data_IF_324161474978
#
_entry.id   IF_324161474978
#
_cell.length_a   1.000
_cell.length_b   1.000
_cell.length_c   1.000
_cell.angle_alpha   90.00
_cell.angle_beta   90.00
_cell.angle_gamma   90.00
#
_symmetry.space_group_name_H-M   'P 1'
#
loop_
_entity.id
_entity.type
_entity.pdbx_description
1 polymer ?
#
# COMPACT_ATOMS: atom_id res chain seq x y z
N UNK A 1 -30.24 -2.95 -17.13
CA UNK A 1 -30.69 -4.36 -16.58
C UNK A 1 -29.75 -4.51 -15.26
N UNK A 2 -30.25 -4.76 -14.09
CA UNK A 2 -29.84 -4.42 -12.71
C UNK A 2 -29.27 -5.79 -13.08
N UNK A 3 -27.25 -5.79 -13.22
CA UNK A 3 -26.53 -7.19 -12.56
C UNK A 3 -26.53 -7.76 -11.53
N UNK A 4 -27.49 -8.78 -11.91
CA UNK A 4 -27.59 -9.84 -10.23
C UNK A 4 -26.10 -10.76 -10.32
N UNK A 5 -25.58 -9.85 -9.34
CA UNK A 5 -24.03 -10.15 -8.99
C UNK A 5 -23.86 -10.96 -7.94
N UNK A 6 -24.47 -11.69 -7.68
CA UNK A 6 -24.47 -12.54 -6.39
C UNK A 6 -23.17 -13.14 -5.78
N UNK A 7 -22.19 -12.23 -5.26
CA UNK A 7 -20.96 -12.59 -4.35
C UNK A 7 -21.66 -11.87 -3.15
N UNK A 8 -22.17 -12.31 -2.23
CA UNK A 8 -22.63 -11.54 -1.26
C UNK A 8 -21.77 -12.33 -0.08
N UNK A 9 -20.12 -12.08 -0.21
CA UNK A 9 -18.95 -12.28 0.22
C UNK A 9 -18.48 -11.25 0.84
N UNK A 10 -18.93 -9.98 1.60
CA UNK A 10 -18.30 -8.66 1.78
C UNK A 10 -17.47 -8.88 2.78
N UNK A 11 -16.05 -8.23 2.28
CA UNK A 11 -14.69 -8.90 2.92
C UNK A 11 -13.80 -7.24 3.81
N UNK A 12 -12.91 -7.17 4.43
CA UNK A 12 -12.16 -6.73 4.45
C UNK A 12 -10.72 -7.14 5.32
N UNK A 13 -9.75 -6.33 4.94
CA UNK A 13 -8.22 -6.50 5.35
C UNK A 13 -7.71 -7.97 5.25
N UNK A 14 -7.83 -8.57 3.56
CA UNK A 14 -7.76 -9.28 2.71
C UNK A 14 -6.51 -8.90 2.08
N UNK A 15 -6.03 -9.96 0.90
CA UNK A 15 -4.91 -9.37 0.16
C UNK A 15 -5.73 -9.62 -0.85
N UNK A 16 -5.48 -8.88 -1.89
CA UNK A 16 -5.98 -9.28 -3.60
C UNK A 16 -4.84 -9.32 -4.20
N UNK A 17 -5.01 -10.12 -4.86
CA UNK A 17 -3.76 -10.88 -6.43
C UNK A 17 -4.60 -11.26 -7.59
N UNK A 18 -4.17 -10.47 -8.53
CA UNK A 18 -4.74 -10.63 -9.53
C UNK A 18 -3.54 -11.75 -11.06
N UNK A 19 -4.15 -12.69 -11.27
CA UNK A 19 -3.24 -13.46 -11.80
C UNK A 19 -3.16 -13.28 -13.51
N UNK A 20 -1.92 -13.76 -13.75
CA UNK A 20 -1.95 -13.73 -15.31
C UNK A 20 -3.04 -14.10 -16.07
N UNK A 21 -3.91 -14.80 -15.81
CA UNK A 21 -4.68 -15.55 -16.54
C UNK A 21 -5.94 -14.54 -16.24
N UNK A 22 -6.20 -13.51 -16.09
CA UNK A 22 -7.27 -12.06 -15.40
C UNK A 22 -7.80 -12.72 -14.68
N UNK A 23 -7.33 -13.86 -13.59
CA UNK A 23 -8.72 -13.95 -12.26
C UNK A 23 -8.10 -12.82 -11.03
N UNK A 24 -8.94 -12.25 -10.41
CA UNK A 24 -8.78 -11.87 -9.17
C UNK A 24 -8.65 -12.91 -7.81
N UNK A 25 -7.32 -12.89 -7.28
CA UNK A 25 -7.91 -14.06 -6.04
C UNK A 25 -7.66 -12.87 -4.55
N UNK A 26 -8.74 -13.17 -3.80
CA UNK A 26 -9.20 -12.67 -2.21
C UNK A 26 -8.79 -13.83 -1.17
N UNK A 27 -7.79 -13.68 -0.70
CA UNK A 27 -6.94 -14.54 0.79
C UNK A 27 -7.20 -13.57 1.86
N UNK A 28 -8.04 -14.54 2.95
CA UNK A 28 -7.63 -13.99 4.31
C UNK A 28 -9.35 -12.78 4.38
N UNK A 29 -8.39 -11.93 5.21
CA UNK A 29 -9.16 -10.68 5.59
C UNK A 29 -10.78 -11.45 6.91
N UNK A 30 -11.31 -10.62 7.10
CA UNK A 30 -12.64 -10.90 7.66
C UNK A 30 -14.10 -9.93 7.22
N UNK A 31 -14.94 -11.48 7.12
CA UNK A 31 -16.33 -11.74 6.63
C UNK A 31 -17.18 -10.40 7.00
N UNK A 32 -18.43 -9.98 6.33
CA UNK A 32 -19.51 -8.65 7.17
C UNK A 32 -19.71 -9.51 8.58
N UNK A 33 -19.68 -10.65 9.11
CA UNK A 33 -19.47 -10.61 10.70
C UNK A 33 -18.44 -10.43 11.31
N UNK A 34 -17.21 -9.93 10.76
CA UNK A 34 -15.87 -10.15 11.56
C UNK A 34 -15.98 -11.00 11.86
N UNK A 35 -15.63 -11.75 11.21
CA UNK A 35 -14.85 -13.25 11.54
C UNK A 35 -13.75 -13.35 10.70
N UNK A 36 -13.28 -14.10 11.64
CA UNK A 36 -11.68 -14.46 10.22
C UNK A 36 -12.08 -15.25 9.38
N UNK A 37 -11.84 -15.15 8.08
CA UNK A 37 -12.09 -16.02 6.67
C UNK A 37 -10.66 -16.91 6.98
N UNK A 38 -11.01 -18.07 6.44
CA UNK A 38 -10.05 -19.41 6.51
C UNK A 38 -9.29 -19.31 5.86
N UNK A 39 -7.84 -19.32 5.57
CA UNK A 39 -6.91 -19.23 4.60
C UNK A 39 -6.89 -20.06 3.55
N UNK A 40 -7.68 -21.51 3.80
CA UNK A 40 -8.17 -22.01 3.04
C UNK A 40 -9.27 -21.81 1.90
N UNK A 41 -9.86 -20.88 2.04
CA UNK A 41 -11.02 -20.47 1.28
C UNK A 41 -10.71 -19.36 0.62
N UNK A 42 -10.15 -19.58 -0.72
CA UNK A 42 -9.82 -19.11 -1.53
C UNK A 42 -10.96 -18.12 -2.99
N UNK A 43 -11.50 -16.71 -2.66
CA UNK A 43 -12.56 -16.13 -3.78
C UNK A 43 -11.74 -15.36 -4.77
N UNK A 44 -12.58 -16.17 -5.69
CA UNK A 44 -12.20 -15.70 -7.04
C UNK A 44 -13.04 -14.81 -7.84
N UNK A 45 -12.49 -13.93 -8.79
CA UNK A 45 -13.18 -13.28 -9.50
C UNK A 45 -12.25 -13.55 -10.94
N UNK A 46 -13.42 -14.15 -11.84
CA UNK A 46 -13.14 -13.67 -12.59
C UNK A 46 -13.06 -12.60 -13.88
N UNK A 47 -12.56 -11.86 -14.44
CA UNK A 47 -12.56 -10.89 -14.64
C UNK A 47 -13.21 -11.17 -16.38
N UNK A 48 -13.08 -12.21 -17.25
CA UNK A 48 -13.52 -12.33 -18.09
C UNK A 48 -15.06 -12.43 -18.19
N UNK A 49 -15.37 -13.00 -17.59
CA UNK A 49 -16.68 -13.70 -17.26
C UNK A 49 -17.38 -12.85 -16.83
N UNK A 50 -16.91 -12.15 -15.39
CA UNK A 50 -17.38 -11.32 -14.63
C UNK A 50 -18.29 -11.78 -13.33
N UNK A 51 -17.46 -13.46 -13.20
CA UNK A 51 -18.36 -14.36 -12.33
C UNK A 51 -17.67 -14.32 -11.04
N UNK A 52 -18.01 -14.45 -9.59
CA UNK A 52 -17.67 -15.26 -8.48
C UNK A 52 -17.46 -16.51 -8.57
N UNK A 53 -16.41 -17.13 -7.87
CA UNK A 53 -16.11 -18.65 -7.76
C UNK A 53 -15.85 -18.80 -6.26
N UNK A 54 -15.88 -19.79 -5.34
CA UNK A 54 -14.98 -20.21 -3.86
C UNK A 54 -14.45 -21.21 -4.28
N UNK A 55 -13.06 -21.66 -3.88
CA UNK A 55 -12.14 -22.80 -4.10
C UNK A 55 -11.69 -23.40 -2.44
N UNK A 56 -11.50 -24.31 -2.17
CA UNK A 56 -10.64 -24.94 -1.17
C UNK A 56 -9.34 -25.01 -1.57
N UNK A 57 -8.37 -24.32 -1.06
CA UNK A 57 -6.68 -24.64 -1.35
C UNK A 57 -6.45 -25.33 0.17
N UNK A 58 -5.61 -26.43 -0.37
CA UNK A 58 -5.19 -27.78 0.07
C UNK A 58 -3.55 -27.65 0.48
N UNK A 59 -2.94 -28.37 1.08
CA UNK A 59 -1.50 -28.99 1.73
C UNK A 59 -1.65 -28.15 3.67
N UNK A 60 0.05 -27.02 3.52
CA UNK A 60 -0.05 -26.59 4.54
C UNK A 60 -0.59 -25.51 5.01
N UNK A 61 -1.86 -25.17 5.22
CA UNK A 61 -2.96 -24.00 5.66
C UNK A 61 -2.50 -22.98 6.93
N UNK A 62 -1.99 -21.99 6.32
CA UNK A 62 -1.46 -21.14 7.32
C UNK A 62 -2.39 -20.96 8.35
N UNK A 63 -2.30 -20.04 9.09
CA UNK A 63 -3.60 -19.82 10.37
C UNK A 63 -3.88 -18.13 9.59
N UNK A 64 -5.11 -18.42 9.93
CA UNK A 64 -6.22 -17.06 9.64
C UNK A 64 -4.99 -15.46 9.85
N UNK A 65 -5.34 -14.75 8.87
CA UNK A 65 -5.28 -13.18 8.90
C UNK A 65 -5.81 -11.69 8.53
N UNK A 66 -5.27 -11.12 9.12
CA UNK A 66 -5.88 -9.60 8.63
C UNK A 66 -4.83 -8.90 8.32
N UNK A 67 -4.55 -7.87 7.32
CA UNK A 67 -3.94 -6.58 7.11
C UNK A 67 -2.26 -6.54 6.54
N UNK A 68 -2.62 -8.27 6.52
CA UNK A 68 -1.09 -8.69 5.47
C UNK A 68 -1.01 -7.90 4.38
N UNK A 69 0.19 -8.34 3.53
CA UNK A 69 0.08 -8.48 2.22
C UNK A 69 0.91 -9.69 1.46
N UNK A 70 0.51 -9.53 0.15
CA UNK A 70 1.28 -10.53 -0.63
C UNK A 70 1.73 -10.00 -2.32
N UNK A 71 2.17 -10.65 -2.74
CA UNK A 71 2.81 -10.73 -4.03
C UNK A 71 2.55 -12.12 -4.87
N UNK A 72 2.39 -12.09 -6.71
CA UNK A 72 2.55 -13.07 -7.70
C UNK A 72 3.84 -12.69 -7.89
N UNK A 73 4.70 -14.03 -7.64
CA UNK A 73 5.62 -14.21 -8.44
C UNK A 73 5.40 -14.78 -10.02
N UNK A 74 6.31 -14.55 -10.75
CA UNK A 74 7.10 -14.99 -12.57
C UNK A 74 6.73 -16.43 -12.52
N UNK A 75 7.06 -17.22 -11.48
CA UNK A 75 6.73 -18.92 -11.39
C UNK A 75 4.69 -19.00 -10.78
N UNK A 76 3.99 -17.97 -10.53
CA UNK A 76 2.67 -18.35 -10.30
C UNK A 76 2.44 -18.60 -8.71
N UNK A 77 3.51 -18.31 -7.96
CA UNK A 77 3.16 -18.38 -6.57
C UNK A 77 2.58 -17.26 -6.10
N UNK A 78 1.92 -17.23 -4.91
CA UNK A 78 1.95 -16.24 -4.63
C UNK A 78 1.99 -16.48 -2.85
N UNK A 79 3.16 -14.76 -2.58
CA UNK A 79 3.64 -14.68 -1.72
C UNK A 79 3.08 -14.08 -0.77
N UNK A 80 2.94 -14.50 0.65
CA UNK A 80 1.90 -13.79 1.70
C UNK A 80 2.85 -13.13 3.08
N UNK A 81 3.11 -12.12 3.60
CA UNK A 81 3.90 -12.24 4.53
C UNK A 81 3.39 -11.43 5.63
N UNK A 82 3.55 -11.36 6.84
CA UNK A 82 2.85 -10.89 8.40
C UNK A 82 1.17 -11.01 8.42
N UNK A 83 0.60 -10.17 8.62
CA UNK A 83 -0.68 -10.33 9.82
C UNK A 83 -0.90 -10.14 10.94
N UNK A 84 -2.13 -10.55 11.03
CA UNK A 84 -1.97 -10.81 12.55
C UNK A 84 -3.40 -11.77 12.29
N UNK A 85 -3.99 -12.42 13.08
CA UNK A 85 -4.59 -13.64 13.97
C UNK A 85 -6.02 -13.21 14.77
N UNK A 86 -5.33 -11.28 15.23
CA UNK A 86 -6.33 -10.53 16.10
C UNK A 86 -4.97 -9.74 16.29
N UNK A 87 -5.70 -8.54 17.19
CA UNK A 87 -4.85 -7.34 17.53
C UNK A 87 -3.42 -7.64 18.28
N UNK A 88 -3.44 -8.65 18.85
CA UNK A 88 -2.16 -8.84 19.92
C UNK A 88 -1.50 -10.33 19.78
N UNK A 89 -2.17 -10.95 18.19
CA UNK A 89 -1.18 -11.90 17.92
C UNK A 89 -1.07 -12.25 16.25
N UNK A 90 0.28 -12.54 16.61
CA UNK A 90 1.07 -12.37 14.85
C UNK A 90 0.14 -13.61 14.39
N UNK A 91 0.20 -13.66 12.75
CA UNK A 91 -0.03 -14.89 11.88
C UNK A 91 1.24 -15.36 11.94
N UNK A 92 0.69 -16.92 11.93
CA UNK A 92 1.71 -17.77 11.98
C UNK A 92 1.45 -19.02 10.31
N UNK A 93 2.55 -19.76 9.90
CA UNK A 93 3.60 -19.05 9.48
C UNK A 93 3.87 -17.36 9.35
N UNK A 94 4.73 -16.87 9.83
CA UNK A 94 4.38 -15.24 9.68
C UNK A 94 4.67 -14.86 7.47
N UNK A 95 5.44 -15.81 6.97
CA UNK A 95 5.92 -16.02 5.45
C UNK A 95 5.21 -17.47 5.21
N UNK A 96 4.09 -17.47 4.07
CA UNK A 96 3.19 -18.56 3.28
C UNK A 96 3.38 -18.28 1.85
N UNK A 97 3.14 -19.49 1.27
CA UNK A 97 2.91 -19.38 -0.43
C UNK A 97 2.16 -20.07 -0.57
N UNK A 98 1.34 -19.79 -1.51
CA UNK A 98 0.32 -20.26 -2.13
C UNK A 98 0.40 -20.59 -3.73
N UNK A 99 0.81 -21.91 -4.79
CA UNK A 99 0.87 -22.45 -5.70
C UNK A 99 -0.61 -21.69 -6.21
N UNK A 100 -0.75 -20.87 -7.21
CA UNK A 100 -1.80 -20.84 -8.17
C UNK A 100 -2.47 -21.51 -8.60
N UNK A 101 -1.74 -22.15 -9.53
CA UNK A 101 -2.09 -23.10 -10.80
C UNK A 101 -3.12 -24.38 -10.18
N UNK A 102 -3.13 -24.82 -8.70
CA UNK A 102 -3.55 -25.86 -8.38
C UNK A 102 -4.42 -25.65 -6.44
N UNK A 103 -4.09 -24.57 -6.00
CA UNK A 103 -4.32 -23.81 -4.78
C UNK A 103 -3.63 -24.50 -3.90
N UNK A 104 -2.45 -24.89 -3.80
CA UNK A 104 -1.77 -25.94 -2.78
C UNK A 104 -0.70 -24.94 -1.96
N UNK A 105 -0.87 -24.93 -0.61
CA UNK A 105 0.17 -24.00 0.38
C UNK A 105 1.25 -25.16 0.59
N UNK A 106 2.26 -24.23 0.03
CA UNK A 106 3.60 -24.64 0.09
C UNK A 106 4.50 -25.12 1.35
N UNK A 107 5.35 -25.95 2.43
CA UNK A 107 5.71 -25.69 3.08
C UNK A 107 7.33 -24.83 2.68
N UNK A 108 7.45 -23.65 3.78
CA UNK A 108 8.38 -22.83 3.09
C UNK A 108 9.50 -22.89 4.66
N UNK A 109 10.95 -23.45 4.19
CA UNK A 109 12.43 -23.17 4.45
C UNK A 109 12.60 -21.96 4.21
N UNK A 110 12.36 -20.97 5.28
CA UNK A 110 13.01 -19.36 5.07
C UNK A 110 14.45 -19.46 6.18
N UNK A 111 15.25 -18.29 5.25
CA UNK A 111 16.57 -18.41 5.74
C UNK A 111 16.94 -16.89 5.92
N UNK A 112 18.15 -16.53 6.79
CA UNK A 112 18.77 -15.23 6.48
C UNK A 112 18.15 -14.64 7.68
N UNK A 113 17.78 -13.24 8.01
CA UNK A 113 17.77 -12.62 9.18
C UNK A 113 16.06 -12.25 9.14
N UNK A 114 15.34 -12.96 9.76
CA UNK A 114 14.16 -13.04 9.87
C UNK A 114 13.17 -11.26 9.95
N UNK A 115 12.62 -10.80 9.48
CA UNK A 115 11.55 -9.48 10.00
C UNK A 115 11.15 -9.30 11.01
N UNK A 116 10.71 -8.55 11.94
CA UNK A 116 9.84 -9.05 12.35
C UNK A 116 8.92 -8.94 12.42
N UNK A 117 7.83 -9.72 13.34
CA UNK A 117 6.13 -9.98 12.37
C UNK A 117 5.04 -8.62 12.14
N UNK A 118 5.19 -8.43 11.05
CA UNK A 118 4.36 -6.78 10.12
C UNK A 118 2.89 -7.10 10.21
N UNK A 119 2.08 -6.02 10.44
CA UNK A 119 1.12 -5.65 9.80
C UNK A 119 0.35 -4.60 9.24
N UNK A 120 -0.37 -4.56 8.39
CA UNK A 120 -0.28 -2.99 8.02
C UNK A 120 0.95 -2.46 7.19
N UNK A 121 1.27 -3.17 6.71
CA UNK A 121 2.56 -3.12 5.90
C UNK A 121 2.31 -2.88 4.08
N UNK A 122 3.20 -2.85 3.94
CA UNK A 122 2.83 -2.97 2.15
C UNK A 122 3.89 -3.80 1.82
N UNK A 123 3.57 -4.27 0.31
CA UNK A 123 4.78 -4.80 -0.40
C UNK A 123 4.85 -5.10 -1.70
N UNK A 124 5.73 -5.22 -2.48
CA UNK A 124 5.66 -5.26 -3.87
C UNK A 124 6.93 -6.22 -4.81
N UNK A 125 6.93 -6.62 -5.64
CA UNK A 125 7.58 -7.53 -6.19
C UNK A 125 8.38 -7.25 -7.45
N UNK A 126 10.04 -6.89 -7.53
CA UNK A 126 11.15 -6.53 -8.27
C UNK A 126 11.85 -7.90 -8.45
N UNK A 127 11.44 -8.00 -9.79
CA UNK A 127 12.30 -9.33 -10.45
C UNK A 127 11.83 -10.60 -9.09
N UNK A 128 12.86 -11.33 -8.41
CA UNK A 128 12.44 -12.38 -7.44
C UNK A 128 12.56 -11.73 -6.06
N UNK A 129 12.76 -10.33 -6.23
CA UNK A 129 12.79 -9.64 -4.67
C UNK A 129 11.44 -8.96 -4.20
N UNK A 130 10.52 -9.79 -3.60
CA UNK A 130 9.66 -9.42 -2.57
C UNK A 130 10.08 -8.00 -1.83
N UNK A 131 9.97 -6.90 -1.54
CA UNK A 131 10.52 -5.77 -0.53
C UNK A 131 9.10 -5.47 -0.26
N UNK A 132 9.01 -5.42 1.30
CA UNK A 132 8.13 -5.00 2.52
C UNK A 132 8.62 -3.64 3.04
N UNK A 133 7.85 -3.00 3.00
CA UNK A 133 7.70 -1.99 3.32
C UNK A 133 6.88 -1.25 4.83
N UNK A 134 7.38 -0.86 5.71
CA UNK A 134 6.91 0.39 6.81
C UNK A 134 6.06 -1.18 7.59
N UNK A 135 4.95 -0.61 7.94
CA UNK A 135 4.05 -1.25 8.96
C UNK A 135 4.44 -1.19 10.57
N UNK A 136 3.57 -1.54 11.17
CA UNK A 136 3.58 -2.05 12.91
C UNK A 136 3.95 -3.11 13.13
N UNK A 137 4.83 -3.21 14.28
CA UNK A 137 5.46 -4.70 14.82
C UNK A 137 4.47 -5.17 16.01
N UNK A 138 4.38 -6.15 15.55
CA UNK A 138 2.86 -7.32 16.28
C UNK A 138 3.71 -7.95 16.91
N UNK A 139 3.38 -8.18 18.23
CA UNK A 139 4.40 -8.92 19.24
C UNK A 139 3.06 -10.04 20.39
N UNK A 140 3.29 -10.89 20.03
CA UNK A 140 2.72 -11.96 20.92
C UNK A 140 2.22 -11.21 22.59
N UNK A 141 0.56 -11.49 22.28
CA UNK A 141 0.53 -10.85 24.05
C UNK A 141 0.55 -9.32 24.16
N UNK A 142 0.89 -8.64 23.37
CA UNK A 142 1.03 -7.08 23.13
C UNK A 142 0.38 -6.30 22.24
N UNK A 143 -0.42 -5.46 22.36
CA UNK A 143 -0.96 -4.09 21.49
C UNK A 143 0.40 -3.89 20.24
N UNK A 144 0.27 -3.85 19.29
CA UNK A 144 1.72 -3.36 18.10
C UNK A 144 2.40 -2.50 18.87
N UNK A 145 3.76 -2.76 18.76
CA UNK A 145 4.75 -2.26 19.52
C UNK A 145 5.13 -0.82 18.00
N UNK A 146 4.46 0.26 18.23
CA UNK A 146 4.70 1.01 17.21
C UNK A 146 4.95 0.73 15.21
N UNK A 147 5.07 1.64 14.64
CA UNK A 147 5.56 1.69 13.10
C UNK A 147 6.60 1.36 13.05
N UNK A 148 7.11 0.92 12.13
CA UNK A 148 8.26 0.72 11.78
C UNK A 148 8.63 1.49 10.41
N UNK A 149 9.95 1.88 10.56
CA UNK A 149 10.26 2.74 9.39
C UNK A 149 11.32 1.87 7.95
N UNK A 150 11.46 0.92 8.14
CA UNK A 150 12.54 -0.21 7.77
C UNK A 150 11.63 -0.39 6.36
N UNK A 151 12.67 -1.02 5.73
CA UNK A 151 12.30 -2.14 4.35
C UNK A 151 13.39 -3.45 4.51
N UNK A 152 12.17 -4.47 4.36
CA UNK A 152 12.72 -5.55 4.52
C UNK A 152 12.90 -6.36 3.22
N UNK A 153 13.81 -7.45 2.59
CA UNK A 153 13.83 -7.78 1.09
C UNK A 153 13.81 -9.09 1.79
N UNK A 154 12.72 -10.08 0.93
CA UNK A 154 12.96 -11.70 0.67
C UNK A 154 13.15 -12.11 -0.86
N UNK A 155 14.43 -12.44 -1.18
CA UNK A 155 14.40 -13.84 -2.34
C UNK A 155 13.06 -14.55 -2.21
N UNK A 156 12.51 -14.63 -3.14
CA UNK A 156 11.08 -15.79 -3.35
C UNK A 156 11.54 -16.57 -4.25
N UNK A 157 12.51 -16.92 -4.75
CA UNK A 157 13.34 -18.06 -5.53
C UNK A 157 13.53 -19.07 -4.18
N UNK A 158 14.37 -18.78 -3.38
CA UNK A 158 14.90 -19.42 -2.29
C UNK A 158 14.61 -18.96 -0.86
N UNK A 159 13.25 -18.16 -0.51
CA UNK A 159 12.78 -17.63 0.72
C UNK A 159 14.11 -17.61 1.58
N UNK A 160 14.70 -16.38 1.08
CA UNK A 160 16.17 -16.14 1.90
C UNK A 160 15.62 -14.54 2.41
N UNK A 161 15.83 -13.44 3.51
CA UNK A 161 15.65 -12.60 3.81
C UNK A 161 17.21 -12.53 3.76
N UNK A 162 16.94 -11.11 2.67
CA UNK A 162 18.25 -9.89 2.38
C UNK A 162 18.55 -8.77 2.88
N UNK A 163 19.61 -8.43 3.15
CA UNK A 163 19.47 -6.99 3.36
C UNK A 163 20.03 -6.10 1.50
N UNK A 164 20.76 -7.41 0.81
CA UNK A 164 20.90 -7.13 -0.57
C UNK A 164 20.12 -6.59 -1.96
N UNK A 165 20.04 -5.20 -2.10
CA UNK A 165 19.08 -5.46 -3.69
C UNK A 165 20.25 -5.00 -4.72
N UNK A 166 20.36 -5.74 -5.53
CA UNK A 166 20.84 -6.08 -7.08
C UNK A 166 20.07 -5.01 -7.93
N UNK A 167 19.93 -4.15 -8.01
CA UNK A 167 18.79 -3.43 -9.03
C UNK A 167 19.03 -4.34 -10.30
N UNK A 168 17.97 -5.03 -11.09
CA UNK A 168 18.19 -5.51 -12.74
C UNK A 168 18.71 -4.04 -13.05
N UNK A 169 20.02 -4.66 -13.84
CA UNK A 169 20.97 -3.96 -14.59
C UNK A 169 20.10 -3.22 -15.54
N UNK A 170 19.76 -1.36 -15.74
CA UNK A 170 19.76 -1.07 -16.60
C UNK A 170 20.07 -1.64 -17.89
N UNK A 171 18.66 -2.22 -18.81
CA UNK A 171 19.21 -1.93 -20.55
C UNK A 171 20.12 -0.72 -20.93
N UNK A 172 21.26 -1.82 -20.81
CA UNK A 172 22.70 -0.44 -21.59
C UNK A 172 21.86 0.75 -22.08
N UNK A 173 21.94 1.77 -21.79
CA UNK A 173 21.24 3.13 -22.83
C UNK A 173 22.76 3.05 -23.57
N UNK A 174 22.03 2.39 -24.56
CA UNK A 174 23.40 2.88 -25.67
C UNK A 174 22.17 4.28 -26.29
N UNK A 175 22.54 5.60 -25.49
CA UNK A 175 21.78 6.98 -26.40
C UNK A 175 22.82 7.35 -27.26
N UNK A 176 22.93 6.91 -27.99
CA UNK A 176 23.60 7.81 -28.78
C UNK A 176 23.21 9.03 -29.09
N UNK A 177 23.97 9.57 -27.99
CA UNK A 177 23.57 11.72 -28.08
C UNK A 177 23.34 12.18 -29.09
N UNK A 178 22.03 12.11 -29.54
CA UNK A 178 21.68 13.10 -30.62
C UNK A 178 20.04 13.90 -30.51
N UNK A 179 19.25 13.18 -29.76
CA UNK A 179 17.81 13.55 -29.51
C UNK A 179 17.47 14.01 -28.62
N UNK A 180 18.01 15.49 -28.12
CA UNK A 180 17.41 16.40 -26.80
C UNK A 180 16.27 17.26 -27.58
N UNK A 181 15.37 16.88 -27.31
CA UNK A 181 13.57 17.64 -27.48
C UNK A 181 14.11 19.06 -26.51
N UNK A 182 14.20 19.90 -27.59
CA UNK A 182 14.14 21.28 -26.96
C UNK A 182 13.02 21.52 -25.83
N UNK A 183 13.77 21.67 -24.45
CA UNK A 183 13.22 22.32 -23.47
C UNK A 183 12.81 23.88 -23.81
N UNK A 184 11.14 23.90 -23.80
CA UNK A 184 10.76 25.14 -24.17
C UNK A 184 10.63 25.91 -22.70
N UNK A 185 12.06 26.31 -22.61
CA UNK A 185 12.26 27.41 -21.07
C UNK A 185 10.93 28.83 -21.51
N UNK A 186 10.28 28.93 -22.25
CA UNK A 186 8.73 29.82 -22.56
C UNK A 186 8.05 29.46 -21.35
N UNK A 187 7.15 28.24 -20.64
CA UNK A 187 6.56 27.75 -19.97
C UNK A 187 7.12 27.87 -19.04
N UNK A 188 8.28 27.66 -18.11
CA UNK A 188 8.63 27.39 -17.04
C UNK A 188 8.56 28.62 -16.41
N UNK A 189 8.91 29.52 -17.23
CA UNK A 189 9.26 31.35 -16.69
C UNK A 189 7.74 31.92 -16.55
N UNK A 190 7.09 31.51 -17.39
CA UNK A 190 5.42 32.07 -17.16
C UNK A 190 4.89 31.54 -16.00
N UNK A 191 4.82 30.20 -15.52
CA UNK A 191 4.49 29.69 -14.76
C UNK A 191 5.46 30.48 -13.11
N UNK A 192 5.98 30.46 -13.25
CA UNK A 192 6.88 31.25 -12.18
C UNK A 192 6.44 32.72 -12.05
N UNK A 193 6.40 33.52 -13.37
CA UNK A 193 5.45 34.81 -13.06
C UNK A 193 4.12 35.08 -12.48
N UNK A 194 3.41 33.63 -13.04
CA UNK A 194 2.04 33.54 -12.14
C UNK A 194 1.91 33.13 -10.46
N UNK A 195 3.02 32.54 -10.14
CA UNK A 195 3.10 32.46 -8.92
C UNK A 195 3.53 33.69 -7.81
N UNK A 196 4.31 34.38 -8.65
CA UNK A 196 5.01 35.26 -7.90
C UNK A 196 3.65 36.80 -7.96
N UNK A 197 3.40 36.81 -8.74
CA UNK A 197 1.60 37.69 -8.83
C UNK A 197 0.65 37.75 -7.50
N UNK A 198 0.46 35.95 -7.76
CA UNK A 198 -0.45 35.55 -6.98
C UNK A 198 -0.15 35.79 -5.46
N UNK A 199 1.27 35.65 -5.06
CA UNK A 199 1.56 36.33 -3.74
C UNK A 199 1.77 37.28 -3.44
N UNK A 200 2.39 38.22 -4.34
CA UNK A 200 2.12 39.54 -4.08
C UNK A 200 0.87 40.32 -4.15
N UNK A 201 -0.35 39.78 -4.53
CA UNK A 201 -2.02 39.93 -4.42
C UNK A 201 -2.21 39.81 -3.43
N UNK A 202 -1.79 38.54 -2.70
CA UNK A 202 -2.62 37.74 -1.15
C UNK A 202 -1.47 38.96 -0.37
N UNK A 203 -0.47 39.33 -0.50
CA UNK A 203 -0.08 39.99 1.08
C UNK A 203 -0.61 41.69 0.80
N UNK A 204 -0.64 41.78 -0.34
CA UNK A 204 -1.39 43.29 -0.47
C UNK A 204 -2.93 43.10 0.01
N UNK A 205 -3.41 42.43 -0.19
CA UNK A 205 -5.04 42.25 0.13
C UNK A 205 -4.79 42.19 1.98
N UNK A 206 -3.81 41.18 2.86
CA UNK A 206 -3.89 41.03 3.88
C UNK A 206 -3.37 42.84 4.52
N UNK A 207 -2.26 43.67 3.57
CA UNK A 207 -1.89 44.51 4.37
C UNK A 207 -3.32 45.31 4.75
N UNK A 208 -4.47 45.33 3.39
CA UNK A 208 -5.02 46.41 3.92
C UNK A 208 -6.14 46.13 4.47
N UNK A 209 -6.39 44.76 4.61
CA UNK A 209 -7.26 44.83 6.05
C UNK A 209 -6.24 44.41 7.19
N UNK A 210 -5.31 44.86 7.31
CA UNK A 210 -4.99 45.40 8.50
C UNK A 210 -4.80 46.76 8.71
N UNK A 211 -4.77 47.20 7.77
CA UNK A 211 -4.94 49.16 7.72
C UNK A 211 -6.16 49.32 7.87
N UNK A 212 -7.05 48.56 7.46
CA UNK A 212 -8.79 49.04 7.48
C UNK A 212 -8.80 48.74 9.19
N UNK A 213 -8.63 47.92 9.69
CA UNK A 213 -8.89 46.86 11.10
C UNK A 213 -7.88 48.13 12.29
N UNK A 214 -6.93 48.59 11.60
CA UNK A 214 -6.17 49.26 12.82
C UNK A 214 -7.08 51.03 12.36
N UNK A 215 -7.65 50.95 11.45
CA UNK A 215 -7.84 52.64 10.89
C UNK A 215 -9.39 52.18 11.69
N UNK A 216 -9.79 51.26 11.50
CA UNK A 216 -11.30 51.05 12.83
C UNK A 216 -11.01 51.41 13.62
N UNK A 217 -10.19 50.36 14.41
CA UNK A 217 -9.75 50.93 15.82
C UNK A 217 -9.10 52.14 16.43
N UNK A 218 -8.46 52.76 15.56
CA UNK A 218 -8.27 54.34 16.07
C UNK A 218 -9.16 54.97 15.88
N UNK A 219 -10.48 55.08 15.20
CA UNK A 219 -11.33 55.72 14.79
C UNK A 219 -12.81 55.31 16.13
N UNK A 220 -12.62 53.94 16.77
CA UNK A 220 -13.13 53.81 17.57
C UNK A 220 -13.08 54.36 19.22
N UNK A 221 -11.57 54.35 19.00
CA UNK A 221 -10.71 55.34 20.31
C UNK A 221 -11.08 56.37 20.33
N UNK A 222 -11.26 57.43 19.18
CA UNK A 222 -11.65 58.59 19.50
C UNK A 222 -12.74 59.29 19.60
N UNK A 223 -13.96 58.47 19.05
CA UNK A 223 -15.21 58.27 19.24
C UNK A 223 -15.90 58.01 20.60
N UNK A 224 -15.20 57.42 21.76
CA UNK A 224 -15.04 57.23 23.05
C UNK A 224 -14.44 57.56 23.67
N UNK A 225 -13.54 58.65 23.56
CA UNK A 225 -13.14 59.86 23.83
C UNK A 225 -13.69 61.04 24.43
N UNK A 226 -14.79 61.14 23.48
CA UNK A 226 -15.90 62.62 23.34
C UNK A 226 -16.63 62.48 24.12
N UNK A 227 -17.44 60.91 24.84
CA UNK A 227 -18.18 61.46 25.47
C UNK A 227 -17.77 60.81 27.37
N UNK A 228 -17.02 61.94 27.68
CA UNK A 228 -16.03 62.05 29.01
C UNK A 228 -16.15 63.67 29.51
#
# INVERSE_FOLDING_TARGET
SEMNTTASNPRANYAAIMLDDGRILYIGGLNDKQSFVPMDQILIYDTKTSTWNMTAAVGKIPSVRIRHSAVLTNDGRIIIYGGSQNDSMPATPSLAALRSVDFMWLEINESGTKPPNLQSHTSTLVGDLMIVAFGNVTKFQSLPEGSTSNIYILNTANYTWTTQFTPLSSPESTYNGSDTLPIDLSRTNAILAIIIAISCLSFFMMCTIICTRLYKRQRRNVVVGIDR
#
